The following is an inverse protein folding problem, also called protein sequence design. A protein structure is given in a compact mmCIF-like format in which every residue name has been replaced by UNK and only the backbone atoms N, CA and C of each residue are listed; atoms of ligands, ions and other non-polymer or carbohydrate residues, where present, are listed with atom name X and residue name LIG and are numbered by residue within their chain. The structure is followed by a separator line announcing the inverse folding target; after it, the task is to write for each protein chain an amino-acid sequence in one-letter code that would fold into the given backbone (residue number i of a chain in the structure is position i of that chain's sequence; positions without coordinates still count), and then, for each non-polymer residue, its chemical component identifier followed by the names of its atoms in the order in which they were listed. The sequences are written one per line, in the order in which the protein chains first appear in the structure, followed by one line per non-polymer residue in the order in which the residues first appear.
data_IF_868611125825
#
_entry.id   IF_868611125825
#
_cell.length_a   1.000
_cell.length_b   1.000
_cell.length_c   1.000
_cell.angle_alpha   90.00
_cell.angle_beta   90.00
_cell.angle_gamma   90.00
#
_symmetry.space_group_name_H-M   'P 1'
#
loop_
_entity.id
_entity.type
_entity.pdbx_description
1 polymer ?
#
# COMPACT_ATOMS: atom_id res chain seq x y z
N UNK A 1 -28.45 38.18 -45.66
CA UNK A 1 -27.81 38.33 -44.32
C UNK A 1 -27.97 37.27 -43.49
N UNK A 2 -26.46 36.57 -43.51
CA UNK A 2 -26.24 35.37 -43.04
C UNK A 2 -25.84 34.82 -41.55
N UNK A 3 -26.34 34.03 -41.14
CA UNK A 3 -25.83 32.69 -40.34
C UNK A 3 -25.47 33.39 -38.71
N UNK A 4 -26.13 32.85 -37.76
CA UNK A 4 -25.95 32.46 -35.90
C UNK A 4 -24.47 31.74 -35.58
N UNK A 5 -23.74 32.18 -34.99
CA UNK A 5 -22.52 31.84 -34.43
C UNK A 5 -22.60 31.56 -32.81
N UNK A 6 -23.13 30.72 -32.42
CA UNK A 6 -23.16 30.27 -31.14
C UNK A 6 -23.71 29.08 -30.45
N UNK A 7 -24.23 27.86 -31.64
CA UNK A 7 -24.09 26.56 -31.51
C UNK A 7 -23.21 25.48 -31.55
N UNK A 8 -21.60 26.08 -31.52
CA UNK A 8 -20.83 24.77 -32.23
C UNK A 8 -19.97 24.68 -30.79
N UNK A 9 -20.25 25.68 -29.98
CA UNK A 9 -19.31 25.61 -28.71
C UNK A 9 -19.63 24.13 -27.34
N UNK A 10 -20.72 23.75 -27.52
CA UNK A 10 -20.93 23.12 -26.95
C UNK A 10 -20.18 21.66 -26.91
N UNK A 11 -19.71 20.74 -27.76
CA UNK A 11 -19.45 19.72 -27.84
C UNK A 11 -18.07 19.95 -27.44
N UNK A 12 -16.99 20.56 -27.82
CA UNK A 12 -16.37 21.14 -26.87
C UNK A 12 -15.64 21.09 -25.64
N UNK A 13 -16.45 21.98 -25.10
CA UNK A 13 -16.69 21.98 -23.50
C UNK A 13 -16.93 20.79 -22.57
N UNK A 14 -17.59 19.60 -23.85
CA UNK A 14 -18.11 18.30 -23.01
C UNK A 14 -17.07 17.44 -23.22
N UNK A 15 -16.02 17.73 -24.32
CA UNK A 15 -14.65 16.55 -24.67
C UNK A 15 -13.82 17.27 -23.57
N UNK A 16 -13.63 18.53 -23.46
CA UNK A 16 -12.32 19.03 -22.03
C UNK A 16 -12.70 18.74 -21.15
N UNK A 17 -14.23 18.29 -20.21
CA UNK A 17 -14.55 18.15 -18.95
C UNK A 17 -14.18 16.30 -19.07
N UNK A 18 -14.47 15.65 -20.03
CA UNK A 18 -14.33 13.81 -20.21
C UNK A 18 -12.82 13.97 -20.12
N UNK A 19 -11.68 14.85 -20.56
CA UNK A 19 -10.00 14.89 -20.73
C UNK A 19 -9.73 14.78 -19.13
N UNK A 20 -10.35 16.03 -18.45
CA UNK A 20 -10.12 16.42 -17.05
C UNK A 20 -10.56 15.00 -15.75
N UNK A 21 -11.44 14.01 -16.49
CA UNK A 21 -11.83 12.85 -15.51
C UNK A 21 -10.62 12.02 -16.00
N UNK A 22 -10.40 11.90 -16.92
CA UNK A 22 -9.15 11.21 -17.32
C UNK A 22 -7.17 11.21 -16.74
N UNK A 23 -7.17 12.67 -16.84
CA UNK A 23 -6.17 13.29 -15.94
C UNK A 23 -6.27 12.94 -14.72
N UNK A 24 -7.48 12.41 -13.71
CA UNK A 24 -6.98 11.51 -12.44
C UNK A 24 -5.63 10.69 -12.24
N UNK A 25 -5.19 11.29 -11.36
CA UNK A 25 -3.67 10.47 -10.91
C UNK A 25 -3.60 9.22 -10.65
N UNK A 26 -3.10 9.06 -11.59
CA UNK A 26 -1.97 7.51 -11.76
C UNK A 26 -3.10 5.83 -12.13
N UNK A 27 -1.90 4.91 -12.58
CA UNK A 27 -1.86 3.34 -12.82
C UNK A 27 -2.68 2.93 -11.34
N UNK A 28 -3.91 3.25 -11.35
CA UNK A 28 -4.40 2.40 -10.22
C UNK A 28 -3.92 0.85 -10.42
N UNK A 29 -2.94 0.56 -9.01
CA UNK A 29 -2.84 -0.80 -8.81
C UNK A 29 -3.70 -1.48 -7.89
N UNK A 30 -4.59 -2.44 -8.58
CA UNK A 30 -5.24 -3.25 -7.80
C UNK A 30 -4.92 -4.03 -6.46
N UNK A 31 -3.31 -4.35 -7.00
CA UNK A 31 -2.43 -4.82 -6.00
C UNK A 31 -2.15 -4.04 -4.74
N UNK A 32 -2.81 -4.49 -3.61
CA UNK A 32 -2.89 -3.82 -1.90
C UNK A 32 -1.12 -3.59 -1.58
N UNK A 33 -0.25 -4.18 -1.94
CA UNK A 33 1.43 -3.62 -2.11
C UNK A 33 1.92 -3.76 -3.16
N UNK A 34 2.92 -2.65 -3.64
CA UNK A 34 3.77 -2.61 -4.05
C UNK A 34 4.99 -3.64 -3.58
N UNK A 35 5.03 -4.81 -3.83
CA UNK A 35 6.05 -6.10 -3.30
C UNK A 35 7.15 -5.85 -4.23
N UNK A 36 7.90 -5.18 -4.89
CA UNK A 36 8.68 -4.49 -6.05
C UNK A 36 8.85 -6.16 -6.88
N UNK A 37 8.05 -6.95 -6.59
CA UNK A 37 7.87 -8.37 -7.74
C UNK A 37 8.28 -9.54 -6.75
N UNK A 38 8.16 -9.41 -5.60
CA UNK A 38 8.69 -10.88 -4.67
C UNK A 38 7.43 -11.43 -4.79
N UNK A 39 7.53 -12.61 -4.38
CA UNK A 39 5.98 -13.62 -4.35
C UNK A 39 6.38 -14.19 -3.32
N UNK A 40 6.86 -14.25 -2.69
CA UNK A 40 7.12 -14.50 -0.89
C UNK A 40 8.39 -13.72 0.48
N UNK A 41 7.75 -13.97 1.90
CA UNK A 41 7.83 -13.06 2.52
C UNK A 41 8.18 -14.09 3.94
N UNK A 42 9.28 -13.90 4.78
CA UNK A 42 9.32 -14.56 6.07
C UNK A 42 9.80 -12.80 6.84
N UNK A 43 9.22 -13.54 8.61
CA UNK A 43 8.81 -12.25 9.53
C UNK A 43 9.90 -12.76 10.56
N UNK A 44 11.12 -12.32 11.24
CA UNK A 44 12.11 -12.89 12.18
C UNK A 44 11.34 -12.17 13.41
N UNK A 45 11.89 -13.05 14.82
CA UNK A 45 11.36 -12.75 16.10
C UNK A 45 11.58 -11.27 16.72
N UNK A 46 10.73 -10.44 16.82
CA UNK A 46 11.44 -9.22 16.95
C UNK A 46 12.24 -8.64 18.91
N UNK A 47 12.99 -8.21 18.52
CA UNK A 47 14.19 -8.06 19.80
C UNK A 47 13.58 -6.98 20.30
N UNK A 48 13.32 -7.40 21.80
CA UNK A 48 12.85 -6.55 23.00
C UNK A 48 14.06 -5.78 23.29
N UNK A 49 14.08 -4.93 22.29
CA UNK A 49 15.70 -3.56 23.00
C UNK A 49 15.23 -2.80 24.44
N UNK A 50 13.62 -2.47 24.45
CA UNK A 50 13.29 -1.52 25.88
C UNK A 50 12.91 -2.48 27.07
N UNK A 51 13.72 -1.83 28.06
CA UNK A 51 12.88 -2.38 29.32
C UNK A 51 11.44 -2.67 29.80
N UNK A 52 10.99 -2.07 29.43
CA UNK A 52 8.89 -2.06 30.04
C UNK A 52 8.35 -2.98 28.83
N UNK A 53 9.40 -3.75 27.53
CA UNK A 53 9.36 -4.73 26.70
C UNK A 53 8.84 -6.08 27.09
N UNK A 54 8.27 -6.74 27.15
CA UNK A 54 8.38 -8.37 27.71
C UNK A 54 8.26 -9.12 26.23
N UNK A 55 9.21 -9.86 25.73
CA UNK A 55 9.38 -11.08 25.36
C UNK A 55 7.57 -11.51 24.67
N UNK A 56 6.72 -11.57 25.35
CA UNK A 56 5.96 -11.70 24.27
C UNK A 56 5.09 -10.58 24.08
N UNK A 57 5.53 -9.43 24.06
CA UNK A 57 4.95 -8.27 23.95
C UNK A 57 5.57 -8.04 22.24
N UNK A 58 6.76 -8.21 22.37
CA UNK A 58 7.49 -8.36 20.75
C UNK A 58 6.98 -9.23 20.37
N UNK A 59 6.99 -10.92 20.46
CA UNK A 59 6.33 -11.71 19.78
C UNK A 59 4.84 -11.56 19.20
N UNK A 60 3.93 -10.84 19.96
CA UNK A 60 2.76 -10.48 19.35
C UNK A 60 2.49 -9.24 17.97
N UNK A 61 3.52 -8.72 18.46
CA UNK A 61 4.11 -7.19 17.11
C UNK A 61 4.49 -8.32 16.03
N UNK A 62 5.63 -9.22 16.09
CA UNK A 62 5.71 -10.01 15.04
C UNK A 62 4.83 -10.71 14.41
N UNK A 63 4.08 -11.17 14.93
CA UNK A 63 2.90 -11.91 14.64
C UNK A 63 1.86 -11.22 13.96
N UNK A 64 1.76 -9.90 14.53
CA UNK A 64 0.57 -9.10 14.32
C UNK A 64 1.05 -8.38 12.61
N UNK A 65 2.53 -8.18 12.56
CA UNK A 65 2.94 -7.96 11.55
C UNK A 65 2.61 -9.09 10.52
N UNK A 66 2.78 -10.29 10.36
CA UNK A 66 3.03 -11.40 9.75
C UNK A 66 1.57 -11.50 9.12
N UNK A 67 0.71 -11.63 9.78
CA UNK A 67 -1.13 -11.39 10.10
C UNK A 67 -0.66 -10.07 9.13
N UNK A 68 -0.29 -8.97 9.28
CA UNK A 68 -1.41 -7.74 8.01
C UNK A 68 -0.30 -8.15 7.19
N UNK A 69 0.63 -7.96 6.63
CA UNK A 69 1.23 -8.91 5.19
C UNK A 69 0.40 -9.83 4.89
N UNK A 70 0.22 -10.82 5.38
CA UNK A 70 -1.07 -11.68 4.46
C UNK A 70 -2.37 -10.80 4.49
N UNK A 71 -2.81 -10.47 5.51
CA UNK A 71 -3.89 -9.65 4.47
C UNK A 71 -3.66 -8.82 3.51
N UNK A 72 -2.81 -8.06 3.41
CA UNK A 72 -2.69 -6.69 2.57
C UNK A 72 -1.71 -6.34 1.11
N UNK A 73 -1.77 -8.14 1.40
CA UNK A 73 -0.23 -8.15 0.18
C UNK A 73 -0.71 -9.86 -0.36
N UNK A 74 0.11 -10.56 -1.49
CA UNK A 74 -0.71 -11.26 -2.18
C UNK A 74 0.71 -12.30 -1.82
N UNK A 75 1.37 -12.08 -1.00
CA UNK A 75 3.12 -12.73 -0.39
C UNK A 75 2.39 -13.81 0.13
N UNK A 76 3.38 -15.09 -0.44
CA UNK A 76 3.41 -16.35 0.48
C UNK A 76 4.01 -16.01 1.80
N UNK A 77 3.92 -16.77 3.12
CA UNK A 77 5.07 -16.70 4.27
C UNK A 77 5.84 -17.96 4.10
N UNK A 78 7.11 -17.47 4.20
CA UNK A 78 8.06 -19.08 4.01
C UNK A 78 9.00 -18.64 5.18
N UNK A 79 9.94 -19.73 5.69
CA UNK A 79 10.54 -19.42 6.25
C UNK A 79 11.98 -18.59 6.23
N UNK A 80 12.19 -18.90 4.51
CA UNK A 80 13.37 -18.02 3.92
C UNK A 80 12.61 -17.67 2.52
N UNK A 81 11.92 -16.62 2.73
CA UNK A 81 11.39 -15.34 1.71
C UNK A 81 12.25 -14.61 1.20
N UNK A 82 11.98 -14.08 -0.05
CA UNK A 82 12.66 -13.31 -1.03
C UNK A 82 12.43 -11.57 -0.24
N UNK A 83 11.69 -11.67 0.84
CA UNK A 83 11.74 -10.35 1.40
C UNK A 83 11.97 -11.06 3.24
N UNK A 84 12.59 -9.76 3.43
CA UNK A 84 12.67 -10.38 5.18
C UNK A 84 12.39 -9.41 5.76
N UNK A 85 11.68 -9.50 6.94
CA UNK A 85 11.17 -8.03 7.76
C UNK A 85 11.92 -8.70 9.22
N UNK A 86 12.53 -7.85 10.02
CA UNK A 86 13.07 -8.15 11.43
C UNK A 86 12.98 -6.21 12.15
N UNK A 87 12.72 -6.45 13.31
CA UNK A 87 12.66 -5.57 14.08
C UNK A 87 13.11 -5.68 15.39
N UNK A 88 13.41 -4.43 16.02
CA UNK A 88 14.16 -3.88 17.19
C UNK A 88 12.38 -2.85 18.29
N UNK A 89 12.30 -3.59 19.11
CA UNK A 89 11.51 -2.50 19.92
C UNK A 89 12.19 -1.72 21.00
N UNK A 90 12.22 -0.69 20.87
CA UNK A 90 13.40 0.74 21.17
C UNK A 90 12.51 1.54 22.18
N UNK A 91 11.33 1.52 22.03
CA UNK A 91 10.87 2.36 22.77
C UNK A 91 8.84 1.73 23.68
N UNK A 92 8.41 1.94 24.34
CA UNK A 92 7.43 1.77 24.90
C UNK A 92 6.62 2.79 26.18
N UNK A 93 5.38 2.77 25.74
CA UNK A 93 4.36 3.88 26.23
C UNK A 93 3.32 3.33 26.80
N UNK A 94 2.73 3.12 27.99
CA UNK A 94 1.90 2.96 28.50
C UNK A 94 0.77 3.72 28.55
#
# INVERSE_FOLDING_TARGET
MSTRPLLKRLPTVWGLAVAWLLAGCGVYSPYGAQTSGASTFSVEDFEPAHPLVSATAAQSLSEALRDRVQRQSTLRLMDQGELTFSARVVQWEV
#
